data_IF_801243592327
#
_entry.id   IF_801243592327
#
_cell.length_a   1.000
_cell.length_b   1.000
_cell.length_c   1.000
_cell.angle_alpha   90.00
_cell.angle_beta   90.00
_cell.angle_gamma   90.00
#
_symmetry.space_group_name_H-M   'P 1'
#
loop_
_entity.id
_entity.type
_entity.pdbx_description
1 polymer ?
#
# COMPACT_ATOMS: atom_id res chain seq x y z
N UNK A 1 -13.15 7.32 -9.99
CA UNK A 1 -12.45 6.20 -10.18
C UNK A 1 -11.56 6.61 -9.01
N UNK A 2 -10.99 5.85 -8.07
CA UNK A 2 -10.45 5.21 -6.82
C UNK A 2 -9.00 5.00 -7.14
N UNK A 3 -8.17 6.31 -6.82
CA UNK A 3 -6.44 6.29 -7.15
C UNK A 3 -5.95 5.48 -5.32
N UNK A 4 -5.06 4.50 -6.09
CA UNK A 4 -3.89 4.41 -5.05
C UNK A 4 -3.51 5.13 -3.78
N UNK A 5 -3.53 4.98 -2.87
CA UNK A 5 -2.64 6.07 -1.97
C UNK A 5 -1.14 6.23 -2.19
N UNK A 6 -0.82 5.00 -2.41
CA UNK A 6 0.52 4.61 -2.41
C UNK A 6 1.15 4.63 -3.46
N UNK A 7 0.71 4.52 -4.41
CA UNK A 7 1.45 4.85 -5.80
C UNK A 7 0.64 5.84 -6.68
N UNK A 8 -0.65 6.35 -6.69
CA UNK A 8 -1.40 7.35 -7.02
C UNK A 8 -1.91 6.78 -8.33
N UNK A 9 -1.84 5.79 -8.72
CA UNK A 9 -2.46 4.27 -9.90
C UNK A 9 -3.78 3.77 -9.89
N UNK A 10 -4.51 3.32 -10.77
CA UNK A 10 -5.80 3.23 -10.40
C UNK A 10 -5.79 1.68 -9.27
N UNK A 11 -6.68 1.75 -8.29
CA UNK A 11 -7.25 0.68 -7.84
C UNK A 11 -7.80 -0.62 -8.48
N UNK A 12 -7.68 -1.72 -8.50
CA UNK A 12 -7.87 -3.26 -9.42
C UNK A 12 -9.67 -3.29 -8.90
N UNK A 13 -9.84 -4.58 -9.29
CA UNK A 13 -11.43 -4.69 -8.91
C UNK A 13 -11.26 -5.70 -7.77
N UNK A 14 -10.23 -5.75 -7.12
CA UNK A 14 -10.14 -6.65 -5.84
C UNK A 14 -8.65 -5.72 -5.54
N UNK A 15 -8.80 -4.58 -4.17
CA UNK A 15 -7.81 -3.94 -4.19
C UNK A 15 -7.36 -4.45 -2.23
N UNK A 16 -6.08 -4.75 -2.53
CA UNK A 16 -5.18 -5.69 -1.36
C UNK A 16 -5.21 -4.29 -0.15
N UNK A 17 -5.64 -4.80 0.98
CA UNK A 17 -5.66 -3.97 2.53
C UNK A 17 -4.35 -3.74 2.80
N UNK A 18 -3.94 -2.33 3.15
CA UNK A 18 -2.30 -2.39 3.60
C UNK A 18 -2.13 -2.61 5.25
N UNK A 19 -1.34 -3.59 4.96
CA UNK A 19 -0.62 -3.97 6.18
C UNK A 19 0.17 -3.15 6.94
N UNK A 20 0.47 -1.98 6.63
CA UNK A 20 1.46 -1.45 7.33
C UNK A 20 0.79 0.30 8.10
N UNK A 21 -0.46 0.18 7.44
CA UNK A 21 -0.59 1.64 8.46
C UNK A 21 -1.50 1.15 9.82
N UNK A 22 -1.88 1.55 10.44
CA UNK A 22 -2.85 2.12 12.11
C UNK A 22 -4.29 1.75 11.63
N UNK A 23 -4.22 2.60 10.37
CA UNK A 23 -6.11 2.13 10.07
C UNK A 23 -6.10 1.36 8.95
N UNK A 24 -6.61 0.43 9.86
CA UNK A 24 -6.78 -1.36 9.27
C UNK A 24 -7.90 -1.44 7.83
N UNK A 25 -7.86 -0.18 7.38
CA UNK A 25 -9.80 -0.09 5.91
C UNK A 25 -8.78 0.79 5.28
N UNK A 26 -7.44 1.03 5.26
CA UNK A 26 -6.99 1.23 3.91
C UNK A 26 -6.64 0.68 2.73
N UNK A 27 -7.68 0.69 1.55
CA UNK A 27 -7.32 0.01 0.51
C UNK A 27 -6.40 0.28 -0.20
N UNK A 28 -5.38 -0.33 -0.98
CA UNK A 28 -4.40 0.07 -2.13
C UNK A 28 -4.16 -0.79 -3.21
N UNK A 29 -3.67 -0.64 -4.75
CA UNK A 29 -3.68 -1.79 -5.43
C UNK A 29 -3.27 -2.79 -4.93
N UNK A 30 -3.55 -4.02 -5.98
CA UNK A 30 -3.03 -5.35 -5.86
C UNK A 30 -1.26 -5.58 -5.17
N UNK A 31 -0.72 -4.70 -6.37
CA UNK A 31 0.93 -4.73 -6.87
C UNK A 31 1.55 -3.99 -5.11
N UNK A 32 1.10 -3.03 -4.61
CA UNK A 32 1.53 -1.95 -3.67
C UNK A 32 1.15 -2.95 -2.22
N UNK A 33 -0.15 -3.96 -2.31
CA UNK A 33 -0.45 -4.63 -1.50
C UNK A 33 1.07 -5.80 -1.07
N UNK A 34 1.05 -6.51 -2.47
CA UNK A 34 2.13 -7.73 -2.56
C UNK A 34 3.89 -7.15 -2.11
N UNK A 35 3.81 -5.52 -2.21
CA UNK A 35 5.48 -5.28 -1.81
C UNK A 35 5.37 -5.01 -0.32
N UNK A 36 3.51 -4.59 0.12
CA UNK A 36 4.28 -5.09 1.90
C UNK A 36 3.93 -6.09 2.49
N UNK A 37 3.46 -7.04 1.84
CA UNK A 37 3.32 -8.57 2.01
C UNK A 37 4.97 -8.95 1.92
N UNK A 38 6.13 -8.79 1.42
CA UNK A 38 6.91 -8.88 1.06
C UNK A 38 7.87 -8.12 2.22
N UNK A 39 7.97 -6.83 2.26
CA UNK A 39 8.19 -6.30 3.82
C UNK A 39 8.00 -6.53 5.11
N UNK A 40 7.05 -6.99 5.06
CA UNK A 40 6.11 -8.02 6.30
C UNK A 40 6.99 -9.10 6.67
N UNK A 41 6.92 -9.60 5.29
CA UNK A 41 7.36 -11.46 5.42
C UNK A 41 9.29 -11.45 5.69
N UNK A 42 9.52 -9.62 5.47
CA UNK A 42 10.80 -9.77 5.55
C UNK A 42 11.68 -8.83 6.94
N UNK A 43 10.84 -8.90 7.89
CA UNK A 43 10.47 -8.32 9.18
C UNK A 43 11.21 -6.78 9.38
N UNK A 44 10.83 -6.40 7.89
CA UNK A 44 11.37 -4.64 8.27
C UNK A 44 10.20 -3.96 8.51
N UNK A 45 10.52 -2.81 9.20
CA UNK A 45 9.25 -2.25 9.95
C UNK A 45 7.80 -1.36 8.49
N UNK A 46 7.07 -0.93 9.48
CA UNK A 46 5.72 -0.77 8.40
C UNK A 46 6.29 0.71 8.06
N UNK A 47 6.21 0.87 6.72
CA UNK A 47 5.91 1.97 5.87
C UNK A 47 5.17 2.98 6.54
N UNK A 48 5.05 4.08 7.45
CA UNK A 48 4.36 4.88 7.79
C UNK A 48 3.52 5.80 7.22
N UNK A 49 2.08 5.89 7.09
CA UNK A 49 1.26 6.31 6.27
C UNK A 49 1.33 7.95 5.68
N UNK A 50 2.17 8.54 6.45
CA UNK A 50 3.15 10.39 6.11
C UNK A 50 4.41 10.00 5.07
N UNK A 51 4.74 8.67 4.73
CA UNK A 51 6.09 8.42 3.48
C UNK A 51 5.40 8.25 2.38
N UNK A 52 3.63 8.50 2.07
CA UNK A 52 3.41 8.01 0.93
C UNK A 52 2.51 9.33 0.31
N UNK A 53 2.42 9.50 -1.05
CA UNK A 53 2.65 8.43 -2.23
C UNK A 53 4.40 8.48 -1.94
N UNK A 54 4.63 7.16 -2.24
CA UNK A 54 6.28 7.24 -2.92
C UNK A 54 5.58 7.28 -4.54
N UNK A 55 5.96 8.59 -5.11
CA UNK A 55 5.80 8.79 -6.75
C UNK A 55 7.29 8.13 -6.74
N UNK A 56 7.33 7.16 -6.88
CA UNK A 56 9.09 6.68 -7.52
C UNK A 56 8.79 7.16 -8.95
N UNK A 57 9.86 8.21 -9.45
CA UNK A 57 10.21 8.67 -10.45
C UNK A 57 10.68 7.75 -11.40
#
# INVERSE_FOLDING_TARGET
MTRCPRCAGELDDRPARSRTTTGRDRVICSPCGTVEALRDATGRAPVPPNEWPHSGN
#
